data_IF_933644811378
#
_entry.id   IF_933644811378
#
_cell.length_a   1.000
_cell.length_b   1.000
_cell.length_c   1.000
_cell.angle_alpha   90.00
_cell.angle_beta   90.00
_cell.angle_gamma   90.00
#
_symmetry.space_group_name_H-M   'P 1'
#
loop_
_entity.id
_entity.type
_entity.pdbx_description
1 polymer ?
#
# COMPACT_ATOMS: atom_id res chain seq x y z
N UNK A 1 -9.96 21.79 -11.47
CA UNK A 1 -9.14 21.44 -11.95
C UNK A 1 -8.75 19.78 -12.08
N UNK A 2 -8.10 19.54 -13.16
CA UNK A 2 -8.15 17.91 -13.33
C UNK A 2 -6.81 17.62 -12.70
N UNK A 3 -7.24 16.08 -11.74
CA UNK A 3 -5.99 15.99 -11.21
C UNK A 3 -5.17 14.30 -12.28
N UNK A 4 -4.14 14.46 -12.45
CA UNK A 4 -2.80 13.17 -12.25
C UNK A 4 -3.03 12.26 -10.71
N UNK A 5 -3.79 11.59 -10.31
CA UNK A 5 -3.35 10.96 -9.37
C UNK A 5 -2.89 9.83 -8.96
N UNK A 6 -1.33 9.02 -8.26
CA UNK A 6 -1.03 8.32 -8.19
C UNK A 6 -1.10 7.41 -7.21
N UNK A 7 -1.60 6.14 -7.05
CA UNK A 7 -1.89 5.77 -5.71
C UNK A 7 -0.98 4.46 -5.79
N UNK A 8 0.01 4.45 -4.40
CA UNK A 8 0.63 3.67 -4.27
C UNK A 8 0.12 2.38 -3.24
N UNK A 9 0.43 1.23 -3.89
CA UNK A 9 -0.31 0.42 -3.23
C UNK A 9 0.31 -0.74 -3.22
N UNK A 10 0.50 -1.81 -1.73
CA UNK A 10 1.40 -2.97 -1.84
C UNK A 10 0.44 -4.29 -1.52
N UNK A 11 0.60 -5.18 -2.58
CA UNK A 11 -0.12 -6.65 -1.65
C UNK A 11 0.78 -7.31 -0.24
N UNK A 12 0.03 -7.29 0.66
CA UNK A 12 0.55 -7.80 1.95
C UNK A 12 0.17 -9.26 2.25
N UNK A 13 0.58 -9.89 3.09
CA UNK A 13 0.11 -11.25 3.65
C UNK A 13 -0.93 -10.60 4.58
N UNK A 14 -2.12 -11.45 4.49
CA UNK A 14 -2.99 -11.05 5.73
C UNK A 14 -2.48 -11.80 6.91
N UNK A 15 -2.34 -10.68 7.99
CA UNK A 15 -1.52 -11.45 9.49
C UNK A 15 -2.74 -11.70 10.41
N UNK A 16 -4.46 -10.72 10.06
CA UNK A 16 -5.10 -11.26 10.61
C UNK A 16 -6.19 -12.49 10.35
N UNK A 17 -6.04 -13.12 9.39
CA UNK A 17 -6.87 -14.35 9.20
C UNK A 17 -5.68 -15.43 9.17
N UNK A 18 -4.78 -15.36 10.26
CA UNK A 18 -3.68 -16.73 10.37
C UNK A 18 -5.23 -17.99 10.62
N UNK A 19 -5.32 -19.19 9.38
CA UNK A 19 -5.50 -20.28 9.74
C UNK A 19 -4.46 -21.33 10.56
N UNK A 20 -5.08 -22.46 10.59
CA UNK A 20 -3.97 -23.42 11.43
C UNK A 20 -2.70 -23.62 10.39
N UNK A 21 -2.81 -23.55 8.88
CA UNK A 21 -2.04 -24.06 8.03
C UNK A 21 -1.38 -22.83 7.53
N UNK A 22 -1.46 -21.73 8.39
CA UNK A 22 -0.71 -20.47 8.02
C UNK A 22 0.84 -20.53 8.94
N UNK A 23 1.10 -21.59 10.06
CA UNK A 23 2.08 -22.15 10.94
C UNK A 23 2.80 -23.33 10.51
N UNK A 24 3.98 -23.00 10.59
CA UNK A 24 5.41 -23.97 9.90
C UNK A 24 4.98 -25.06 11.00
N UNK A 25 5.72 -26.07 10.74
CA UNK A 25 5.84 -27.19 11.93
C UNK A 25 6.78 -26.77 13.21
N UNK A 26 7.46 -26.03 12.97
CA UNK A 26 8.74 -25.05 14.03
C UNK A 26 7.83 -23.63 14.42
N UNK A 27 6.99 -23.35 14.55
CA UNK A 27 5.60 -22.36 14.78
C UNK A 27 6.36 -21.44 14.31
N UNK A 28 6.80 -21.20 13.20
CA UNK A 28 6.85 -19.93 12.24
C UNK A 28 5.93 -19.55 11.58
N UNK A 29 5.26 -18.07 11.05
CA UNK A 29 4.64 -17.94 10.30
C UNK A 29 4.57 -18.21 8.60
N UNK A 30 4.09 -19.53 8.17
CA UNK A 30 4.20 -19.95 6.80
C UNK A 30 3.81 -18.66 5.56
N UNK A 31 4.44 -17.30 5.60
CA UNK A 31 3.74 -16.33 4.92
C UNK A 31 3.69 -16.69 3.39
N UNK A 32 3.92 -17.61 2.96
CA UNK A 32 3.25 -17.99 1.25
C UNK A 32 2.13 -18.77 1.52
N UNK A 33 1.58 -18.99 2.45
CA UNK A 33 0.43 -20.02 2.49
C UNK A 33 -0.45 -19.32 3.39
N UNK A 34 -0.25 -17.60 3.44
CA UNK A 34 -1.30 -16.56 3.69
C UNK A 34 -1.86 -15.72 2.68
N UNK A 35 -3.28 -15.65 3.02
CA UNK A 35 -4.33 -14.90 1.64
C UNK A 35 -2.78 -13.92 1.59
N UNK A 36 -3.06 -13.12 -0.06
CA UNK A 36 -2.50 -12.15 -0.30
C UNK A 36 -3.82 -11.13 -0.73
N UNK A 37 -3.66 -9.58 0.24
CA UNK A 37 -4.36 -9.02 0.87
C UNK A 37 -3.58 -7.45 0.30
N UNK A 38 -4.72 -6.32 -0.31
CA UNK A 38 -4.26 -4.89 -0.49
C UNK A 38 -4.00 -4.62 0.91
N UNK A 39 -2.85 -3.90 1.00
CA UNK A 39 -2.86 -3.30 2.45
C UNK A 39 -3.34 -2.24 3.12
N UNK A 40 -4.60 -2.21 4.00
CA UNK A 40 -5.27 -1.69 4.60
C UNK A 40 -5.29 -0.24 4.36
N UNK A 41 -4.36 0.43 4.69
CA UNK A 41 -3.92 1.50 4.97
C UNK A 41 -3.89 2.47 3.56
N UNK A 42 -3.30 1.40 2.72
CA UNK A 42 -3.41 1.78 0.99
C UNK A 42 -4.46 2.21 0.68
N UNK A 43 -5.52 0.98 0.84
CA UNK A 43 -7.16 1.22 0.74
C UNK A 43 -7.75 2.47 0.81
N UNK A 44 -7.17 3.09 2.01
CA UNK A 44 -7.76 4.31 2.81
C UNK A 44 -7.62 5.20 1.99
N UNK A 45 -5.98 5.08 1.15
CA UNK A 45 -5.60 6.36 0.52
C UNK A 45 -6.26 6.11 -0.99
N UNK A 46 -6.75 5.48 -1.24
CA UNK A 46 -7.42 4.87 -2.51
C UNK A 46 -8.90 5.99 -2.90
N UNK A 47 -9.06 5.21 -1.26
CA UNK A 47 -10.98 6.04 -1.19
C UNK A 47 -10.38 7.70 -1.02
N UNK A 48 -9.16 8.16 -0.55
CA UNK A 48 -9.33 9.41 -0.88
C UNK A 48 -9.03 9.87 -1.71
N UNK A 49 -8.05 8.98 -2.64
CA UNK A 49 -7.97 9.44 -4.48
C UNK A 49 -9.33 9.53 -5.05
N UNK A 50 -10.15 8.50 -4.74
CA UNK A 50 -11.62 8.66 -5.26
C UNK A 50 -12.35 9.54 -5.08
N UNK A 51 -12.48 9.72 -4.14
CA UNK A 51 -13.43 11.22 -3.75
C UNK A 51 -12.43 12.82 -4.07
N UNK A 52 -11.43 12.53 -4.44
CA UNK A 52 -10.22 13.94 -5.22
C UNK A 52 -10.82 13.44 -6.47
N UNK A 53 -11.03 12.38 -7.32
CA UNK A 53 -11.53 12.49 -8.58
C UNK A 53 -12.47 12.66 -9.23
N UNK A 54 -13.86 12.58 -7.88
CA UNK A 54 -15.47 12.59 -7.65
C UNK A 54 -15.33 14.21 -7.52
N UNK A 55 -14.46 14.76 -6.83
CA UNK A 55 -15.09 16.17 -6.25
C UNK A 55 -14.48 17.17 -7.73
N UNK A 56 -13.13 16.77 -8.80
CA UNK A 56 -12.46 17.57 -9.50
C UNK A 56 -12.74 16.34 -11.28
N UNK A 57 -14.06 17.07 -11.70
CA UNK A 57 -14.18 16.01 -12.79
C UNK A 57 -12.93 16.63 -13.95
N UNK A 58 -12.92 15.14 -14.44
CA UNK A 58 -11.59 15.58 -15.48
C UNK A 58 -10.34 14.53 -14.82
N UNK A 59 -10.51 14.35 -13.78
CA UNK A 59 -9.52 13.89 -12.82
C UNK A 59 -8.95 12.01 -12.98
N UNK A 60 -7.87 11.55 -12.97
CA UNK A 60 -7.48 10.52 -13.08
C UNK A 60 -7.05 9.54 -11.86
N UNK A 61 -7.55 8.35 -11.60
CA UNK A 61 -6.68 7.68 -10.69
C UNK A 61 -5.68 6.24 -10.75
N UNK A 62 -4.40 6.58 -10.68
CA UNK A 62 -3.91 4.77 -11.56
C UNK A 62 -3.17 4.51 -10.05
N UNK A 63 -3.28 3.08 -9.89
CA UNK A 63 -2.53 2.17 -8.68
C UNK A 63 -0.98 2.07 -9.27
N UNK A 64 -0.41 2.31 -8.73
CA UNK A 64 1.15 1.71 -8.92
C UNK A 64 1.58 1.20 -7.54
N UNK A 65 2.11 -0.52 -8.35
CA UNK A 65 2.11 -1.18 -6.92
C UNK A 65 3.70 -1.82 -7.32
N UNK A 66 4.59 -2.66 -6.51
CA UNK A 66 5.69 -3.10 -6.91
C UNK A 66 5.67 -4.59 -6.22
N UNK A 67 6.10 -5.67 -7.16
CA UNK A 67 6.17 -6.70 -6.54
C UNK A 67 6.17 -7.89 -7.31
N UNK A 68 5.75 -9.11 -7.15
CA UNK A 68 5.70 -10.25 -8.29
C UNK A 68 4.73 -9.96 -8.93
N UNK A 69 4.28 -11.28 -10.60
CA UNK A 69 3.30 -11.05 -11.30
C UNK A 69 1.74 -10.95 -10.37
N UNK A 70 2.07 -11.42 -9.90
CA UNK A 70 0.50 -12.13 -8.74
C UNK A 70 -0.09 -10.63 -8.16
N UNK A 71 0.63 -10.25 -8.38
CA UNK A 71 0.70 -8.51 -7.48
C UNK A 71 -0.56 -7.59 -8.37
N UNK A 72 -0.84 -8.11 -9.62
CA UNK A 72 -1.23 -7.66 -10.51
C UNK A 72 -2.84 -7.21 -9.92
N UNK A 73 -3.15 -8.35 -8.98
CA UNK A 73 -4.89 -8.20 -8.15
C UNK A 73 -4.85 -6.99 -7.46
N UNK A 74 -4.04 -6.57 -7.06
CA UNK A 74 -4.20 -4.93 -6.49
C UNK A 74 -4.29 -3.73 -7.45
N UNK A 75 -3.86 -4.29 -8.71
CA UNK A 75 -4.44 -2.86 -9.62
C UNK A 75 -5.77 -3.72 -9.40
N UNK A 76 -6.44 -4.58 -10.31
CA UNK A 76 -7.49 -5.48 -10.61
C UNK A 76 -8.48 -4.79 -9.40
N UNK A 77 -8.14 -5.15 -8.30
CA UNK A 77 -9.12 -4.79 -6.87
C UNK A 77 -9.19 -3.06 -6.73
N UNK A 78 -8.15 -1.95 -7.18
CA UNK A 78 -8.41 -0.63 -7.04
C UNK A 78 -9.27 -0.34 -8.14
N UNK A 79 -9.07 -0.77 -9.74
CA UNK A 79 -10.15 -0.51 -10.91
C UNK A 79 -11.98 -1.26 -10.12
N UNK A 80 -11.50 -2.39 -9.54
CA UNK A 80 -13.01 -2.95 -9.10
C UNK A 80 -13.69 -1.32 -8.14
N UNK A 81 -13.06 -0.31 -7.35
CA UNK A 81 -13.33 0.20 -6.49
C UNK A 81 -13.58 1.78 -7.47
N UNK A 82 -12.87 1.96 -8.70
CA UNK A 82 -13.20 3.54 -9.51
C UNK A 82 -11.91 3.86 -10.15
N UNK A 83 -10.68 3.02 -9.75
CA UNK A 83 -9.56 3.36 -10.34
C UNK A 83 -9.65 3.38 -12.09
N UNK A 84 -8.63 4.21 -13.13
CA UNK A 84 -8.84 3.92 -14.42
C UNK A 84 -7.46 3.10 -15.27
N UNK A 85 -6.32 3.24 -14.30
CA UNK A 85 -5.13 2.31 -14.47
C UNK A 85 -4.37 2.00 -13.58
N UNK A 86 -3.28 1.24 -13.96
CA UNK A 86 -2.41 0.86 -12.95
C UNK A 86 -1.11 -0.03 -13.68
N UNK A 87 0.00 0.41 -13.03
CA UNK A 87 1.11 0.27 -13.12
C UNK A 87 1.97 -1.20 -12.19
N UNK A 88 2.15 -2.23 -12.57
CA UNK A 88 2.93 -3.14 -12.07
C UNK A 88 4.37 -3.10 -12.37
N UNK A 89 5.43 -2.84 -11.26
CA UNK A 89 6.77 -2.77 -11.67
C UNK A 89 7.21 -4.41 -11.11
N UNK A 90 7.43 -5.07 -12.33
CA UNK A 90 7.82 -6.55 -11.54
C UNK A 90 9.03 -6.87 -12.74
N UNK A 91 10.23 -7.22 -12.03
CA UNK A 91 11.87 -7.10 -12.03
C UNK A 91 12.33 -8.56 -11.14
N UNK A 92 13.10 -9.59 -11.48
CA UNK A 92 13.67 -10.22 -10.33
C UNK A 92 14.94 -9.34 -9.91
N UNK A 93 15.74 -8.01 -10.20
CA UNK A 93 16.46 -7.18 -9.97
C UNK A 93 15.37 -6.35 -8.67
N UNK A 94 14.02 -6.40 -8.85
CA UNK A 94 13.55 -5.45 -7.43
C UNK A 94 13.78 -6.10 -6.87
N UNK A 95 13.93 -8.15 -6.32
CA UNK A 95 13.31 -8.51 -5.13
C UNK A 95 14.60 -8.10 -4.07
N UNK A 96 14.03 -8.48 -2.95
CA UNK A 96 15.12 -7.91 -1.46
C UNK A 96 15.54 -6.85 -1.72
N UNK A 97 14.22 -5.77 -1.96
CA UNK A 97 14.56 -4.02 -1.91
C UNK A 97 14.13 -3.84 -0.48
N UNK A 98 14.98 -3.19 0.29
CA UNK A 98 14.45 -2.64 1.85
C UNK A 98 13.62 -1.14 1.07
N UNK A 99 13.49 -0.09 2.18
CA UNK A 99 13.12 0.55 1.83
C UNK A 99 13.60 1.85 0.98
N UNK A 100 14.75 2.14 0.93
CA UNK A 100 15.08 3.34 0.35
C UNK A 100 15.03 2.42 -1.37
N UNK A 101 15.64 1.55 -1.91
CA UNK A 101 15.54 0.75 -2.93
C UNK A 101 14.19 0.48 -3.52
N UNK A 102 13.13 0.15 -2.65
CA UNK A 102 11.79 0.24 -2.97
C UNK A 102 11.45 1.82 -3.43
N UNK A 103 12.26 2.64 -2.56
CA UNK A 103 11.35 4.14 -3.30
C UNK A 103 11.95 4.54 -3.96
N UNK A 104 13.13 3.84 -4.38
CA UNK A 104 14.10 4.70 -5.86
C UNK A 104 13.07 3.85 -7.03
N UNK A 105 12.88 2.72 -6.80
CA UNK A 105 11.92 2.33 -7.82
C UNK A 105 10.88 2.75 -8.09
N UNK A 106 9.80 2.94 -7.42
CA UNK A 106 8.74 3.60 -7.28
C UNK A 106 8.88 5.53 -8.13
N UNK A 107 9.84 5.94 -7.37
CA UNK A 107 10.15 7.17 -7.76
C UNK A 107 10.34 7.28 -9.38
N UNK A 108 11.37 6.68 -10.00
CA UNK A 108 11.31 5.93 -11.36
C UNK A 108 10.43 6.32 -11.71
N UNK A 109 8.95 5.04 -12.09
CA UNK A 109 8.31 4.81 -12.15
C UNK A 109 7.24 5.90 -12.16
N UNK A 110 7.12 6.71 -11.67
CA UNK A 110 6.47 8.13 -11.03
C UNK A 110 6.33 9.21 -12.28
N UNK A 111 8.00 8.92 -12.11
CA UNK A 111 8.75 9.85 -12.95
C UNK A 111 8.44 9.22 -14.81
N UNK A 112 8.63 8.09 -14.72
CA UNK A 112 7.97 8.19 -16.25
C UNK A 112 6.04 7.98 -16.10
N UNK A 113 5.46 8.16 -15.41
CA UNK A 113 3.96 7.97 -15.39
C UNK A 113 3.73 9.82 -15.98
N UNK A 114 4.78 10.82 -15.09
CA UNK A 114 4.98 12.17 -15.19
C UNK A 114 3.60 13.06 -15.43
N UNK A 115 3.56 13.85 -15.15
CA UNK A 115 2.46 14.88 -14.81
C UNK A 115 2.04 14.78 -13.74
N UNK A 116 2.16 14.33 -12.64
CA UNK A 116 1.15 13.56 -11.27
C UNK A 116 1.33 14.72 -10.20
N UNK A 117 0.23 14.80 -10.41
CA UNK A 117 -0.39 15.96 -9.39
C UNK A 117 0.00 15.68 -7.89
N UNK A 118 -0.57 14.72 -7.41
CA UNK A 118 -0.76 13.81 -6.36
C UNK A 118 -0.25 12.47 -6.31
N UNK A 119 0.74 12.33 -5.20
CA UNK A 119 1.17 10.77 -4.97
C UNK A 119 0.48 9.88 -3.88
N UNK A 120 -0.28 9.34 -3.08
CA UNK A 120 -0.86 9.08 -1.99
C UNK A 120 -0.90 7.67 -2.02
N UNK A 121 -0.69 7.35 -0.70
CA UNK A 121 -0.66 6.18 -0.35
C UNK A 121 -0.83 5.69 1.09
N UNK A 122 -0.87 4.21 1.24
CA UNK A 122 -1.21 4.37 3.01
C UNK A 122 0.47 5.03 3.80
N UNK A 123 0.13 4.88 4.78
CA UNK A 123 1.39 5.47 6.62
C UNK A 123 2.17 4.82 6.21
N UNK A 124 2.08 2.94 5.88
CA UNK A 124 2.84 1.94 6.03
C UNK A 124 2.14 0.78 5.87
N UNK A 125 3.01 -0.51 4.96
CA UNK A 125 2.66 -1.74 5.04
C UNK A 125 2.23 -2.70 6.10
N UNK A 126 1.25 -3.20 6.31
CA UNK A 126 1.24 -3.87 7.95
C UNK A 126 2.16 -5.28 7.44
N UNK A 127 3.24 -5.70 6.80
CA UNK A 127 4.24 -6.37 6.82
C UNK A 127 5.56 -5.94 7.16
N UNK A 128 5.66 -4.69 7.54
CA UNK A 128 7.39 -4.75 7.69
C UNK A 128 6.68 -2.86 8.45
N UNK A 129 6.33 -2.35 8.69
CA UNK A 129 5.49 -1.27 9.54
C UNK A 129 6.71 -0.70 9.76
N UNK A 130 7.52 0.37 8.31
CA UNK A 130 8.16 1.18 8.45
C UNK A 130 8.02 2.46 8.56
N UNK A 131 6.96 2.55 7.85
CA UNK A 131 6.57 4.24 7.38
C UNK A 131 7.31 4.85 6.42
N UNK A 132 8.13 4.34 6.40
CA UNK A 132 9.46 4.96 5.37
C UNK A 132 9.26 5.63 3.85
N UNK A 133 8.27 4.38 2.93
CA UNK A 133 9.03 4.51 1.67
C UNK A 133 7.81 5.80 0.79
N UNK A 134 6.66 6.13 1.76
CA UNK A 134 6.44 7.52 1.49
C UNK A 134 6.91 8.33 1.48
N UNK A 135 7.63 9.04 3.18
CA UNK A 135 8.80 10.29 2.82
C UNK A 135 9.82 9.92 1.55
N UNK A 136 10.06 8.71 1.78
CA UNK A 136 11.28 8.27 0.77
C UNK A 136 11.08 8.95 -1.03
N UNK A 137 10.10 8.46 -1.60
CA UNK A 137 9.38 8.96 -2.59
C UNK A 137 9.25 10.53 -2.70
N UNK A 138 8.66 11.08 -1.80
CA UNK A 138 8.90 12.35 -1.80
C UNK A 138 10.21 12.99 -1.78
N UNK A 139 11.32 13.14 -0.94
CA UNK A 139 12.56 13.11 -1.00
C UNK A 139 13.18 13.03 -2.18
N UNK A 140 13.06 11.34 -3.02
CA UNK A 140 13.70 10.98 -4.53
C UNK A 140 12.71 12.21 -5.28
N UNK A 141 11.54 12.40 -5.16
CA UNK A 141 11.10 13.13 -6.10
C UNK A 141 11.04 14.65 -6.18
N UNK A 142 11.89 15.32 -5.10
CA UNK A 142 11.51 16.75 -5.03
C UNK A 142 10.86 17.04 -4.22
N UNK A 143 9.47 16.52 -3.91
CA UNK A 143 8.14 17.40 -3.70
C UNK A 143 7.86 17.27 -2.36
N UNK A 144 7.06 18.01 -1.83
CA UNK A 144 6.45 18.59 -0.86
C UNK A 144 5.97 16.99 -0.10
N UNK A 145 5.90 17.11 1.43
CA UNK A 145 4.85 15.84 1.33
C UNK A 145 4.10 16.21 2.86
N UNK A 146 2.98 15.67 3.07
CA UNK A 146 2.16 15.71 4.17
C UNK A 146 1.52 13.89 4.82
N UNK A 147 2.19 14.18 5.93
CA UNK A 147 1.99 12.39 6.38
C UNK A 147 1.03 12.13 7.53
N UNK A 148 0.48 11.36 7.69
CA UNK A 148 -0.82 11.13 8.52
C UNK A 148 -2.16 11.55 8.14
N UNK A 149 -2.27 11.90 7.41
CA UNK A 149 -3.23 12.53 6.44
C UNK A 149 -4.62 11.72 6.98
N UNK A 150 -5.63 12.17 7.54
CA UNK A 150 -7.07 11.53 7.56
C UNK A 150 -8.04 12.32 6.29
N UNK A 151 -7.48 13.15 5.96
CA UNK A 151 -8.84 13.33 5.01
C UNK A 151 -7.69 14.63 4.25
N UNK A 152 -7.69 14.71 2.69
CA UNK A 152 -7.71 15.36 1.98
C UNK A 152 -9.25 16.53 1.62
N UNK A 153 -9.46 17.42 2.06
CA UNK A 153 -10.99 18.67 2.38
C UNK A 153 -11.20 18.56 0.69
N UNK A 154 -10.17 18.97 0.25
CA UNK A 154 -9.83 20.20 -0.82
C UNK A 154 -8.76 20.22 -1.91
N UNK A 155 -8.80 20.50 -3.35
CA UNK A 155 -7.42 20.49 -4.03
C UNK A 155 -8.26 21.94 -4.84
N UNK A 156 -7.82 22.80 -4.70
CA UNK A 156 -7.80 24.36 -5.59
C UNK A 156 -6.97 24.92 -5.74
N UNK A 157 -6.97 26.00 -7.14
CA UNK A 157 -5.83 26.87 -7.45
C UNK A 157 -4.14 26.34 -6.89
N UNK A 158 -3.78 24.97 -7.61
CA UNK A 158 -3.20 24.26 -7.47
C UNK A 158 -2.24 24.06 -5.90
N UNK A 159 -3.39 23.95 -4.85
CA UNK A 159 -2.96 23.50 -3.46
C UNK A 159 -4.18 22.55 -2.96
N UNK A 160 -3.64 21.55 -2.06
CA UNK A 160 -4.87 21.09 -1.32
C UNK A 160 -4.29 20.91 0.05
N UNK A 161 -5.78 20.81 0.39
CA UNK A 161 -5.92 21.18 2.15
C UNK A 161 -6.16 20.08 2.54
N UNK A 162 -5.11 19.78 3.55
CA UNK A 162 -5.09 18.19 3.99
C UNK A 162 -5.73 18.21 5.68
N UNK A 163 -6.21 17.56 6.00
CA UNK A 163 -6.40 17.19 8.12
C UNK A 163 -5.78 16.44 8.02
N UNK A 164 -4.78 16.20 8.77
CA UNK A 164 -3.49 15.03 9.44
C UNK A 164 -3.60 15.11 10.52
N UNK A 165 -3.28 13.70 11.31
CA UNK A 165 -3.23 13.42 12.73
C UNK A 165 -2.11 13.65 13.22
N UNK A 166 -1.66 14.43 14.21
CA UNK A 166 -0.41 15.05 15.04
C UNK A 166 -0.74 14.33 16.66
N UNK A 167 0.54 14.15 17.63
CA UNK A 167 0.81 14.10 18.42
C UNK A 167 -0.34 15.43 19.54
N UNK A 168 -1.48 14.49 19.73
CA UNK A 168 -2.45 15.33 20.98
C UNK A 168 -3.23 16.17 20.04
N UNK A 169 -3.53 15.85 19.19
CA UNK A 169 -4.27 16.31 18.49
C UNK A 169 -4.45 16.25 16.47
N UNK A 170 -5.11 17.09 15.65
CA UNK A 170 -5.55 17.03 14.66
C UNK A 170 -4.82 18.40 13.76
N UNK A 171 -4.64 18.88 12.92
CA UNK A 171 -3.93 19.87 12.40
C UNK A 171 -4.64 20.16 10.85
N UNK A 172 -4.37 21.35 10.05
CA UNK A 172 -5.21 20.94 9.05
C UNK A 172 -4.01 21.93 8.37
N UNK A 173 -3.54 21.47 7.11
CA UNK A 173 -2.20 22.50 6.39
C UNK A 173 -2.97 22.71 5.17
N UNK A 174 -1.98 23.39 4.39
CA UNK A 174 -2.22 23.52 3.19
C UNK A 174 -0.84 23.34 2.07
N UNK A 175 -0.78 22.30 0.96
CA UNK A 175 0.31 21.97 0.78
C UNK A 175 0.60 22.24 -1.06
N UNK A 176 1.14 23.09 -1.78
CA UNK A 176 1.54 23.46 -2.80
C UNK A 176 2.15 21.81 -3.85
N UNK A 177 0.96 22.00 -4.82
CA UNK A 177 1.01 20.67 -6.10
C UNK A 177 2.23 20.94 -6.57
N UNK A 178 2.81 19.56 -7.05
CA UNK A 178 2.67 18.35 -7.12
C UNK A 178 3.21 17.99 -5.17
N UNK A 179 2.40 16.73 -4.88
CA UNK A 179 2.65 16.47 -3.43
C UNK A 179 2.40 14.72 -2.88
N UNK A 180 3.19 14.60 -2.42
CA UNK A 180 3.24 13.07 -1.62
C UNK A 180 2.31 13.27 -0.12
N UNK A 181 1.30 12.32 -0.32
CA UNK A 181 0.90 12.16 1.02
C UNK A 181 0.78 10.90 1.47
N UNK A 182 0.77 10.61 2.92
CA UNK A 182 0.73 9.59 3.39
C UNK A 182 -0.57 9.39 4.43
N UNK A 183 -1.26 8.17 3.98
CA UNK A 183 -2.65 8.35 4.84
C UNK A 183 -2.73 7.37 5.68
N UNK A 184 -3.39 7.97 6.95
CA UNK A 184 -3.40 7.15 8.25
C UNK A 184 -4.88 6.03 8.22
N UNK A 185 -4.27 4.82 9.13
CA UNK A 185 -5.52 4.17 9.17
C UNK A 185 -6.66 4.34 9.75
N UNK A 186 -6.84 5.74 10.38
CA UNK A 186 -8.36 6.28 11.07
C UNK A 186 -8.70 7.05 9.77
N UNK A 187 -8.28 6.91 8.88
CA UNK A 187 -9.10 7.92 7.71
C UNK A 187 -10.27 6.89 7.42
N UNK A 188 -11.47 7.68 6.18
CA UNK A 188 -12.48 6.57 6.04
C UNK A 188 -12.04 5.57 5.42
N UNK A 189 -12.95 4.51 5.38
CA UNK A 189 -12.90 3.30 4.87
C UNK A 189 -12.49 3.14 3.81
N UNK A 190 -12.14 2.05 2.81
CA UNK A 190 -12.53 2.70 1.25
C UNK A 190 -13.63 1.62 0.58
N UNK A 191 -14.01 2.56 -0.09
CA UNK A 191 -15.95 1.76 -0.90
C UNK A 191 -15.93 0.21 -0.95
N UNK A 192 -16.68 -0.49 -1.19
CA UNK A 192 -16.62 -1.68 -1.82
C UNK A 192 -16.47 -1.52 -3.56
N UNK A 193 -16.22 -3.21 -3.41
CA UNK A 193 -15.93 -3.42 -5.46
C UNK A 193 -17.30 -2.97 -5.79
N UNK A 194 -17.41 -2.16 -6.85
CA UNK A 194 -18.54 -2.16 -8.12
C UNK A 194 -18.62 -3.23 -8.87
N UNK A 195 -19.97 -4.01 -8.45
CA UNK A 195 -20.09 -5.27 -9.77
C UNK A 195 -20.15 -4.70 -11.23
N UNK A 196 -20.35 -3.75 -11.62
CA UNK A 196 -20.42 -3.43 -12.75
C UNK A 196 -18.94 -3.46 -13.43
N UNK A 197 -17.97 -2.91 -12.74
CA UNK A 197 -16.42 -2.75 -12.79
C UNK A 197 -15.67 -3.70 -12.37
N UNK A 198 -16.16 -4.94 -11.53
CA UNK A 198 -15.72 -6.15 -11.67
C UNK A 198 -15.90 -7.15 -12.57
N UNK A 199 -17.12 -7.18 -13.12
CA UNK A 199 -17.22 -7.37 -14.34
C UNK A 199 -16.83 -7.02 -15.55
N UNK A 200 -16.48 -5.73 -15.42
CA UNK A 200 -15.46 -5.44 -16.76
C UNK A 200 -14.29 -5.67 -16.87
N UNK A 201 -13.27 -5.58 -15.52
CA UNK A 201 -12.37 -6.06 -15.11
C UNK A 201 -11.58 -7.03 -14.56
N UNK A 202 -12.92 -8.17 -14.13
CA UNK A 202 -11.97 -9.30 -13.73
C UNK A 202 -11.17 -10.36 -14.69
N UNK A 203 -11.25 -10.01 -15.66
CA UNK A 203 -9.72 -10.05 -16.69
C UNK A 203 -8.68 -9.94 -16.74
N UNK A 204 -8.89 -8.87 -16.46
CA UNK A 204 -7.65 -7.62 -16.64
C UNK A 204 -6.58 -8.48 -15.87
N UNK A 205 -5.34 -8.29 -16.58
CA UNK A 205 -4.04 -9.15 -16.38
C UNK A 205 -2.76 -8.00 -16.84
N UNK A 206 -1.58 -8.30 -16.22
CA UNK A 206 -0.21 -7.95 -16.68
C UNK A 206 -0.11 -9.40 -17.85
N UNK A 207 0.87 -8.68 -18.84
CA UNK A 207 1.51 -9.49 -19.80
C UNK A 207 1.97 -10.75 -19.46
N UNK A 208 3.14 -10.70 -18.36
CA UNK A 208 3.28 -12.20 -17.92
C UNK A 208 2.06 -13.04 -17.16
N UNK A 209 0.71 -12.81 -17.09
CA UNK A 209 -0.23 -13.31 -16.36
C UNK A 209 -0.90 -13.50 -17.46
N UNK A 210 -0.75 -13.63 -18.82
CA UNK A 210 -1.74 -14.05 -19.76
C UNK A 210 -1.79 -15.12 -20.20
N UNK A 211 -2.77 -15.83 -20.06
CA UNK A 211 -3.38 -16.92 -20.70
C UNK A 211 -2.26 -17.38 -22.23
N UNK A 212 -1.62 -18.80 -21.81
CA UNK A 212 -0.49 -19.09 -23.29
C UNK A 212 -1.64 -19.05 -24.59
N UNK A 213 -0.95 -18.83 -25.29
CA UNK A 213 -1.79 -19.17 -27.02
C UNK A 213 -2.03 -20.26 -27.18
N UNK A 214 -3.68 -20.31 -27.81
CA UNK A 214 -4.27 -21.24 -28.17
C UNK A 214 -5.42 -21.71 -26.94
N UNK A 215 -5.38 -21.15 -25.65
CA UNK A 215 -6.36 -20.44 -24.61
C UNK A 215 -7.30 -20.33 -25.12
N UNK A 216 -8.74 -20.73 -24.11
CA UNK A 216 -10.31 -19.88 -24.13
C UNK A 216 -9.25 -18.14 -23.55
N UNK A 217 -9.80 -17.65 -24.45
CA UNK A 217 -9.70 -15.66 -24.38
C UNK A 217 -8.35 -15.43 -24.51
N UNK A 218 -7.19 -16.00 -25.34
CA UNK A 218 -5.95 -15.84 -25.90
C UNK A 218 -5.98 -14.34 -26.34
N UNK A 219 -6.78 -14.50 -27.61
CA UNK A 219 -7.55 -12.76 -28.34
C UNK A 219 -8.26 -11.71 -27.86
N UNK A 220 -8.58 -12.37 -25.87
CA UNK A 220 -9.63 -10.93 -25.94
C UNK A 220 -8.68 -10.35 -25.52
N UNK A 221 -7.60 -9.74 -25.04
CA UNK A 221 -6.84 -8.70 -24.67
C UNK A 221 -6.36 -7.33 -26.03
N UNK A 222 -6.66 -8.87 -26.95
CA UNK A 222 -6.47 -7.56 -28.96
C UNK A 222 -7.81 -7.24 -28.78
N UNK A 223 -8.87 -8.24 -28.66
CA UNK A 223 -10.20 -6.82 -28.70
C UNK A 223 -10.60 -6.11 -27.86
N UNK A 224 -10.19 -6.15 -26.16
CA UNK A 224 -10.35 -5.09 -25.28
C UNK A 224 -8.95 -4.74 -24.90
N UNK A 225 -8.54 -3.94 -25.13
CA UNK A 225 -7.09 -3.16 -24.84
C UNK A 225 -7.17 -3.19 -23.41
N UNK A 226 -8.26 -2.75 -22.74
CA UNK A 226 -8.41 -2.02 -21.10
C UNK A 226 -8.23 -3.31 -20.38
N UNK A 227 -8.00 -4.37 -21.10
CA UNK A 227 -7.93 -5.60 -19.98
C UNK A 227 -5.98 -5.94 -19.97
N UNK A 228 -5.51 -5.15 -20.82
CA UNK A 228 -4.09 -5.14 -20.59
C UNK A 228 -3.58 -4.14 -19.21
N UNK A 229 -2.67 -4.45 -18.36
CA UNK A 229 -2.73 -4.00 -17.40
C UNK A 229 -0.83 -3.44 -17.70
N UNK A 230 -0.72 -2.10 -17.46
CA UNK A 230 1.19 -1.91 -17.76
C UNK A 230 1.59 -2.67 -16.32
N UNK A 231 2.59 -3.29 -17.38
CA UNK A 231 3.92 -3.80 -16.59
C UNK A 231 5.37 -3.37 -16.96
N UNK A 232 6.23 -2.90 -15.94
CA UNK A 232 6.93 -2.27 -16.28
C UNK A 232 8.37 -3.15 -15.62
N UNK A 233 10.01 -2.97 -16.37
CA UNK A 233 10.63 -3.62 -15.81
C UNK A 233 11.63 -2.65 -15.05
N UNK A 234 12.90 -3.00 -14.76
CA UNK A 234 14.21 -1.82 -13.71
C UNK A 234 14.31 -1.06 -15.24
N UNK A 235 14.08 -1.87 -16.68
CA UNK A 235 14.64 -1.14 -18.01
C UNK A 235 13.84 -0.13 -18.42
N UNK A 236 12.35 -0.81 -18.01
CA UNK A 236 11.41 0.46 -18.79
C UNK A 236 11.36 1.47 -17.81
N UNK A 237 11.60 1.50 -16.70
CA UNK A 237 11.79 2.25 -16.25
C UNK A 237 13.24 3.64 -16.39
N UNK A 238 13.83 2.91 -16.85
CA UNK A 238 15.24 3.74 -17.05
C UNK A 238 16.00 3.47 -15.42
N UNK A 239 15.88 2.37 -14.76
CA UNK A 239 15.59 2.26 -13.31
C UNK A 239 17.72 2.23 -13.44
N UNK A 240 18.55 2.31 -12.34
CA UNK A 240 19.73 2.20 -12.49
C UNK A 240 19.73 0.56 -11.64
N UNK A 241 20.59 -0.47 -12.41
CA UNK A 241 20.24 -1.38 -11.30
C UNK A 241 20.89 -2.13 -9.96
N UNK A 242 22.03 -0.91 -9.77
CA UNK A 242 22.71 -0.71 -8.12
C UNK A 242 22.12 -0.38 -7.37
N UNK A 243 21.09 1.03 -7.76
CA UNK A 243 20.04 1.22 -7.24
C UNK A 243 18.62 0.31 -6.92
N UNK A 244 18.48 -1.16 -7.24
CA UNK A 244 17.68 -1.81 -7.29
C UNK A 244 17.49 -2.89 -6.30
N UNK A 245 16.81 -3.51 -6.01
CA UNK A 245 16.69 -4.52 -5.12
C UNK A 245 17.96 -4.80 -3.92
N UNK A 246 18.34 -6.23 -4.00
CA UNK A 246 19.45 -6.09 -2.99
C UNK A 246 20.53 -5.27 -3.08
N UNK A 247 20.90 -4.75 -4.16
CA UNK A 247 22.02 -4.20 -4.72
C UNK A 247 22.17 -2.88 -4.49
N UNK A 248 20.63 -1.81 -4.34
CA UNK A 248 20.54 -0.56 -3.88
C UNK A 248 19.74 -0.92 -2.46
N UNK A 249 19.89 -1.78 -1.67
CA UNK A 249 19.53 -1.99 -0.15
C UNK A 249 21.24 -1.82 0.71
N UNK A 250 21.01 -0.74 1.47
CA UNK A 250 21.92 -0.44 2.73
C UNK A 250 21.65 -1.46 3.74
N UNK A 251 20.49 -1.74 4.10
CA UNK A 251 19.63 -2.60 4.98
C UNK A 251 19.45 -4.49 4.07
N UNK A 252 20.00 -5.05 5.52
CA UNK A 252 19.87 -6.63 5.05
C UNK A 252 19.39 -7.16 6.10
N UNK A 253 17.77 -7.73 5.84
CA UNK A 253 17.47 -8.73 6.72
C UNK A 253 18.41 -9.62 7.48
N UNK A 254 18.61 -9.71 8.56
CA UNK A 254 19.57 -10.84 9.31
C UNK A 254 19.20 -12.08 9.75
N UNK A 255 17.81 -11.90 10.63
CA UNK A 255 17.06 -13.13 11.00
C UNK A 255 15.61 -12.65 11.09
N UNK A 256 14.74 -13.46 10.88
CA UNK A 256 13.35 -13.45 11.21
C UNK A 256 13.05 -14.05 12.86
N UNK A 257 12.84 -13.75 13.83
CA UNK A 257 12.25 -14.00 15.02
C UNK A 257 10.87 -14.08 14.93
N UNK A 258 9.73 -15.13 14.44
CA UNK A 258 8.12 -14.95 14.80
C UNK A 258 7.94 -14.93 16.40
N UNK A 259 7.46 -13.89 17.15
CA UNK A 259 6.81 -14.22 18.38
C UNK A 259 5.45 -14.74 18.38
N UNK A 260 5.38 -15.37 18.41
CA UNK A 260 3.91 -16.09 18.98
C UNK A 260 3.75 -15.84 20.72
N UNK A 261 2.49 -14.69 20.22
CA UNK A 261 1.74 -14.72 21.71
C UNK A 261 1.42 -16.09 21.73
N UNK A 262 1.63 -16.31 22.71
CA UNK A 262 1.01 -17.65 23.41
C UNK A 262 -0.35 -16.55 24.68
N UNK A 263 -1.42 -17.55 24.73
CA UNK A 263 -2.00 -16.60 25.35
C UNK A 263 -1.77 -17.22 27.41
N UNK A 264 -1.17 -16.60 27.94
CA UNK A 264 -0.93 -16.93 29.67
C UNK A 264 -2.08 -17.13 29.68
N UNK A 265 -2.22 -17.97 31.19
CA UNK A 265 -3.18 -18.55 31.78
C UNK A 265 -4.01 -17.17 32.09
N UNK A 266 -5.40 -17.04 31.67
CA UNK A 266 -6.34 -15.85 32.38
C UNK A 266 -6.44 -16.09 33.76
N UNK A 267 -6.11 -14.39 34.61
CA UNK A 267 -5.99 -14.62 36.18
C UNK A 267 -7.58 -14.03 36.56
N UNK A 268 -8.55 -14.80 37.11
CA UNK A 268 -9.68 -14.23 37.95
C UNK A 268 -8.97 -13.33 39.07
N UNK A 269 -9.42 -11.84 38.55
CA UNK A 269 -9.35 -11.14 39.99
C UNK A 269 -10.36 -10.79 40.91
N UNK A 270 -10.69 -10.44 42.32
CA UNK A 270 -11.42 -9.89 43.00
C UNK A 270 -11.92 -8.39 43.17
N UNK A 271 -13.00 -7.94 43.42
CA UNK A 271 -12.96 -6.25 43.55
C UNK A 271 -12.10 -6.07 44.64
N UNK A 272 -10.86 -6.68 45.17
CA UNK A 272 -10.13 -6.24 46.12
C UNK A 272 -9.32 -5.17 46.02
N UNK A 273 -8.54 -4.22 46.79
CA UNK A 273 -7.94 -2.93 46.22
C UNK A 273 -6.78 -3.87 45.97
N UNK A 274 -6.38 -4.66 46.95
CA UNK A 274 -4.96 -5.77 46.38
C UNK A 274 -4.80 -6.21 45.26
N UNK A 275 -6.11 -7.00 44.54
CA UNK A 275 -6.01 -7.23 43.56
C UNK A 275 -5.77 -6.34 42.23
N UNK A 276 -6.96 -5.00 42.05
CA UNK A 276 -6.43 -3.76 41.53
C UNK A 276 -5.02 -3.51 41.57
N UNK A 277 -4.75 -3.61 42.08
CA UNK A 277 -3.55 -2.72 42.60
C UNK A 277 -2.09 -3.60 41.81
N UNK A 278 -2.07 -4.91 42.24
CA UNK A 278 -1.47 -5.73 41.94
C UNK A 278 -1.77 -5.98 40.46
N UNK A 279 -3.04 -5.86 39.50
CA UNK A 279 -3.17 -6.25 38.13
C UNK A 279 -2.51 -4.56 37.78
N UNK A 280 -2.61 -3.48 38.60
CA UNK A 280 -2.02 -2.04 37.56
C UNK A 280 -0.27 -2.67 37.77
N UNK A 281 0.07 -2.77 38.65
CA UNK A 281 1.13 -3.37 38.72
C UNK A 281 2.40 -4.32 37.88
N UNK A 282 1.00 -5.60 37.52
CA UNK A 282 1.55 -5.88 36.45
C UNK A 282 1.85 -5.08 35.53
N UNK A 283 0.96 -4.78 34.41
CA UNK A 283 0.60 -4.00 33.65
C UNK A 283 1.29 -3.10 33.07
N UNK A 284 1.56 -1.88 34.39
CA UNK A 284 2.97 -1.43 34.05
C UNK A 284 4.58 -1.99 34.12
N UNK A 285 4.73 -2.70 34.86
CA UNK A 285 6.23 -3.74 34.68
C UNK A 285 6.27 -4.12 33.43
N UNK A 286 4.97 -4.51 32.33
CA UNK A 286 5.21 -5.19 31.40
C UNK A 286 4.71 -4.44 30.43
N UNK A 287 4.59 -3.21 30.58
CA UNK A 287 4.67 -2.07 29.67
C UNK A 287 3.85 -1.58 29.35
N UNK A 288 2.25 -2.14 29.14
CA UNK A 288 1.35 -2.32 28.51
C UNK A 288 0.31 -1.27 28.41
N UNK A 289 0.78 -0.59 30.08
CA UNK A 289 0.50 0.93 30.25
C UNK A 289 1.13 1.55 30.71
N UNK A 290 1.06 3.02 30.42
CA UNK A 290 2.22 3.26 31.23
C UNK A 290 2.70 4.41 29.83
#
# INVERSE_FOLDING_TARGET
MALKIVVLAKQVPDTRNVGKDAMTAEGTVNRAALPAIFNPEDLNALEQALRLKEQNPGSTVGILTMGPPRAGEIIRQGLYRGADTGWLLTDRLFAGADTLATSYALATAIKKIGDVDIVIGGRQAIDGDTAQVGPQVAQKLGLNQVTYAEEVLSVKDGKAVIKRVIDGGVETVEAPLPVVITVNGSAAPCRPQNAKLVMKYKRATCPMERPAEGTPYDNLYDERPYLTLNQWSVADVDGDVNQCGLAGSPTKVKAIKNIVFQAKESKTLTASDADIEGMIKELLDEKIIG
#
